data_IF_651305111377
#
_entry.id   IF_651305111377
#
_cell.length_a   1.000
_cell.length_b   1.000
_cell.length_c   1.000
_cell.angle_alpha   90.00
_cell.angle_beta   90.00
_cell.angle_gamma   90.00
#
_symmetry.space_group_name_H-M   'P 1'
#
loop_
_entity.id
_entity.type
_entity.pdbx_description
1 polymer ?
#
# COMPACT_ATOMS: atom_id res chain seq x y z
N UNK A 1 2.56 6.12 -16.99
CA UNK A 1 1.65 6.58 -15.18
C UNK A 1 0.90 5.80 -15.39
N UNK A 2 0.93 5.37 -14.50
CA UNK A 2 0.50 4.43 -12.81
C UNK A 2 -0.76 5.50 -12.68
N UNK A 3 -1.85 5.04 -13.25
CA UNK A 3 -3.30 5.50 -12.97
C UNK A 3 -3.86 5.00 -11.30
N UNK A 4 -4.81 5.68 -10.51
CA UNK A 4 -4.89 5.25 -8.96
C UNK A 4 -5.69 3.75 -9.56
N UNK A 5 -6.61 3.39 -10.73
CA UNK A 5 -6.84 1.92 -10.26
C UNK A 5 -5.40 0.87 -11.02
N UNK A 6 -4.59 1.26 -11.26
CA UNK A 6 -3.42 0.40 -11.80
C UNK A 6 -2.71 0.26 -10.33
N UNK A 7 -2.87 1.78 -9.33
CA UNK A 7 -2.40 1.02 -8.14
C UNK A 7 -2.97 0.24 -7.38
N UNK A 8 -4.19 0.66 -7.57
CA UNK A 8 -5.49 -0.35 -6.53
C UNK A 8 -4.83 -1.88 -6.57
N UNK A 9 -4.81 -2.09 -8.33
CA UNK A 9 -5.03 -3.26 -8.77
C UNK A 9 -3.96 -3.95 -8.06
N UNK A 10 -2.45 -3.27 -8.02
CA UNK A 10 -1.49 -3.53 -7.56
C UNK A 10 -1.33 -3.79 -5.88
N UNK A 11 -2.18 -2.97 -4.87
CA UNK A 11 -2.89 -3.66 -3.57
C UNK A 11 -3.09 -4.81 -3.52
N UNK A 12 -4.31 -4.68 -4.06
CA UNK A 12 -4.99 -6.11 -4.53
C UNK A 12 -4.51 -7.39 -4.68
N UNK A 13 -3.75 -6.99 -5.63
CA UNK A 13 -2.48 -8.29 -5.63
C UNK A 13 -1.74 -8.66 -4.66
N UNK A 14 -1.19 -7.50 -3.86
CA UNK A 14 -0.63 -7.52 -2.73
C UNK A 14 -1.18 -8.69 -1.18
N UNK A 15 -2.13 -8.27 -1.67
CA UNK A 15 -3.40 -8.78 -0.77
C UNK A 15 -4.01 -9.95 -1.15
N UNK A 16 -3.49 -10.27 -2.23
CA UNK A 16 -3.82 -11.53 -2.38
C UNK A 16 -2.40 -12.58 -2.58
N UNK A 17 -1.51 -12.64 -2.48
CA UNK A 17 -0.30 -12.65 -2.22
C UNK A 17 -0.11 -13.59 -0.83
N UNK A 18 -0.40 -12.22 0.13
CA UNK A 18 -0.37 -12.70 1.33
C UNK A 18 -1.11 -13.53 1.93
N UNK A 19 -2.78 -13.44 1.61
CA UNK A 19 -3.70 -14.59 1.74
C UNK A 19 -3.02 -16.01 0.80
N UNK A 20 -2.47 -16.23 0.12
CA UNK A 20 -2.07 -17.45 -0.37
C UNK A 20 -0.74 -18.08 -0.06
N UNK A 21 0.08 -17.36 0.72
CA UNK A 21 1.01 -17.36 1.27
C UNK A 21 0.70 -17.72 2.74
N UNK A 22 -0.41 -17.40 3.67
CA UNK A 22 -0.86 -18.08 4.82
C UNK A 22 -0.45 -16.31 5.69
N UNK A 23 0.09 -15.78 5.24
CA UNK A 23 0.28 -14.95 6.13
C UNK A 23 -0.80 -14.03 6.76
N UNK A 24 -1.99 -13.82 6.14
CA UNK A 24 -3.36 -13.82 6.39
C UNK A 24 -4.31 -14.47 6.26
N UNK A 25 -5.05 -14.46 7.65
CA UNK A 25 -6.19 -15.79 7.43
C UNK A 25 -7.44 -16.03 6.32
N UNK A 26 -7.74 -14.23 6.59
CA UNK A 26 -9.12 -13.71 5.60
C UNK A 26 -8.40 -13.19 3.81
N UNK A 27 -9.54 -13.17 2.88
CA UNK A 27 -9.13 -12.08 1.90
C UNK A 27 -9.71 -11.00 2.53
N UNK A 28 -8.49 -10.01 2.40
CA UNK A 28 -8.78 -8.20 1.93
C UNK A 28 -9.11 -7.84 0.74
N UNK A 29 -10.49 -7.70 0.74
CA UNK A 29 -10.64 -6.36 -0.70
C UNK A 29 -9.82 -4.81 -0.32
N UNK A 30 -8.90 -4.34 -1.33
CA UNK A 30 -8.46 -3.54 -1.98
C UNK A 30 -9.98 -2.34 -2.03
N UNK A 31 -10.49 -2.22 -0.74
CA UNK A 31 -11.71 -0.48 -1.05
C UNK A 31 -10.87 0.56 -0.29
N UNK A 32 -11.49 1.69 -0.99
CA UNK A 32 -10.73 2.84 -0.19
C UNK A 32 -10.65 3.08 1.31
N UNK A 33 -11.57 2.61 1.65
CA UNK A 33 -11.64 2.70 3.15
C UNK A 33 -10.92 1.45 4.08
N UNK A 34 -10.13 0.51 3.55
CA UNK A 34 -9.66 -0.84 4.02
C UNK A 34 -8.49 0.00 4.51
N UNK A 35 -8.45 -0.68 6.18
CA UNK A 35 -7.69 0.34 6.66
C UNK A 35 -6.01 -0.68 7.08
N UNK A 36 -5.34 -0.42 6.52
CA UNK A 36 -3.73 -1.03 6.96
C UNK A 36 -3.04 -0.67 7.58
N UNK A 37 -3.47 0.57 8.69
CA UNK A 37 -2.70 0.55 10.07
C UNK A 37 -3.97 1.35 10.95
N UNK A 38 -3.95 0.66 12.01
CA UNK A 38 -4.66 1.51 13.06
C UNK A 38 -6.01 0.37 13.24
N UNK A 39 -7.74 1.08 14.08
CA UNK A 39 -8.26 0.32 14.65
C UNK A 39 -9.03 -0.70 13.30
N UNK A 40 -9.32 -2.01 13.47
CA UNK A 40 -10.29 -2.45 12.25
C UNK A 40 -8.88 -3.09 11.24
N UNK A 41 -7.84 -2.58 10.80
CA UNK A 41 -6.64 -3.55 10.11
C UNK A 41 -6.75 -5.11 10.72
N UNK A 42 -6.52 -5.56 9.55
CA UNK A 42 -6.91 -7.10 9.63
C UNK A 42 -4.92 -7.79 9.47
N UNK A 43 -4.04 -6.75 9.34
CA UNK A 43 -2.90 -6.88 9.26
C UNK A 43 -2.15 -6.58 10.43
N UNK A 44 -1.28 -7.72 10.46
CA UNK A 44 -0.42 -7.61 12.25
C UNK A 44 0.79 -6.93 11.04
N UNK A 45 1.55 -6.41 12.24
CA UNK A 45 3.19 -5.79 11.78
C UNK A 45 3.86 -6.76 10.79
N UNK A 46 3.68 -8.01 10.67
CA UNK A 46 4.77 -8.62 9.91
C UNK A 46 4.04 -8.66 8.45
N UNK A 47 2.73 -8.70 8.64
CA UNK A 47 2.11 -8.59 7.16
C UNK A 47 1.71 -7.64 6.67
N UNK A 48 1.66 -6.56 7.56
CA UNK A 48 2.07 -4.91 6.80
C UNK A 48 3.09 -4.24 6.53
N UNK A 49 4.50 -5.04 7.11
CA UNK A 49 5.85 -4.62 6.42
C UNK A 49 6.27 -5.58 5.26
N UNK A 50 5.42 -6.85 5.09
CA UNK A 50 5.52 -7.99 3.41
C UNK A 50 4.55 -7.11 2.96
N UNK A 51 3.58 -6.43 3.18
CA UNK A 51 2.61 -5.59 2.08
C UNK A 51 3.45 -4.07 1.52
N UNK A 52 4.64 -3.93 2.65
CA UNK A 52 5.00 -2.81 1.77
C UNK A 52 5.87 -3.43 0.51
N UNK A 53 6.83 -4.40 1.50
CA UNK A 53 8.05 -4.98 0.35
C UNK A 53 7.25 -5.29 -0.51
N UNK A 54 6.15 -5.72 -1.46
CA UNK A 54 5.79 -6.45 -2.17
C UNK A 54 4.94 -5.02 -2.95
N UNK A 55 4.69 -4.38 -2.62
CA UNK A 55 4.15 -2.92 -3.75
C UNK A 55 5.65 -2.53 -3.82
N UNK A 56 6.34 -1.91 -3.04
CA UNK A 56 7.80 -1.66 -3.84
C UNK A 56 8.37 -2.36 -5.03
N UNK A 57 8.53 -3.56 -4.48
CA UNK A 57 8.59 -4.72 -5.40
C UNK A 57 8.30 -4.60 -6.97
N UNK A 58 7.01 -4.65 -6.82
CA UNK A 58 5.84 -4.04 -7.92
C UNK A 58 5.86 -2.73 -8.60
N UNK A 59 5.91 -1.69 -7.92
CA UNK A 59 6.48 -0.87 -8.61
C UNK A 59 7.55 -0.27 -9.15
N UNK A 60 8.71 -1.35 -8.61
CA UNK A 60 10.42 -1.66 -9.18
C UNK A 60 10.03 -1.76 -10.59
N UNK A 61 8.72 -2.99 -10.89
CA UNK A 61 8.61 -3.84 -11.86
C UNK A 61 8.04 -2.89 -13.07
N UNK A 62 7.27 -1.95 -12.48
CA UNK A 62 6.24 -1.24 -13.37
C UNK A 62 6.48 0.12 -13.84
N UNK A 63 7.77 0.92 -12.84
CA UNK A 63 8.75 2.13 -13.23
C UNK A 63 9.91 1.89 -13.53
N UNK A 64 10.30 0.85 -12.94
CA UNK A 64 12.13 0.43 -13.70
C UNK A 64 12.62 1.71 -12.74
N UNK A 65 12.16 2.08 -11.94
CA UNK A 65 12.58 2.56 -10.92
C UNK A 65 12.75 2.74 -9.48
N UNK A 66 13.67 2.59 -8.57
CA UNK A 66 13.92 2.17 -7.01
C UNK A 66 12.83 3.10 -6.38
N UNK A 67 11.75 2.82 -5.88
CA UNK A 67 10.57 3.92 -5.01
C UNK A 67 10.72 3.03 -3.71
N UNK A 68 10.65 3.56 -2.64
CA UNK A 68 10.37 3.66 -1.33
C UNK A 68 9.54 4.00 -0.66
N UNK A 69 8.59 3.10 -0.21
CA UNK A 69 7.89 3.51 0.78
C UNK A 69 7.97 3.90 1.83
N UNK A 70 8.04 5.28 2.59
CA UNK A 70 9.09 5.65 4.00
C UNK A 70 7.34 5.66 4.64
N UNK A 71 6.94 5.00 5.93
CA UNK A 71 5.94 5.73 6.48
C UNK A 71 6.01 6.93 7.45
N UNK A 72 6.57 7.15 7.79
CA UNK A 72 6.99 9.01 8.33
C UNK A 72 6.68 9.66 7.31
N UNK A 73 6.62 9.46 5.75
CA UNK A 73 6.60 10.73 4.98
C UNK A 73 4.60 10.49 4.70
N UNK A 74 4.37 9.31 4.68
CA UNK A 74 3.10 8.71 4.90
C UNK A 74 1.91 9.54 5.38
N UNK A 75 2.96 9.24 6.95
CA UNK A 75 1.75 9.77 7.80
C UNK A 75 2.03 11.66 8.31
N UNK A 76 2.95 12.15 7.70
CA UNK A 76 3.31 13.38 7.13
C UNK A 76 2.08 13.86 6.25
N UNK A 77 1.84 13.06 4.81
CA UNK A 77 0.72 12.86 4.05
C UNK A 77 -0.41 13.26 4.52
N UNK A 78 -1.25 12.18 5.45
CA UNK A 78 -1.65 13.00 6.13
C UNK A 78 -2.08 12.47 7.64
N UNK A 79 -1.78 13.80 8.33
CA UNK A 79 -1.34 14.17 9.91
C UNK A 79 -2.64 14.31 10.40
N UNK A 80 -3.94 14.22 10.19
CA UNK A 80 -4.99 14.61 10.86
C UNK A 80 -5.44 12.94 11.28
N UNK A 81 -4.73 11.53 10.80
CA UNK A 81 -5.35 10.58 10.72
C UNK A 81 -4.62 9.15 11.47
N UNK A 82 -4.68 8.65 12.79
CA UNK A 82 -4.44 7.80 13.33
C UNK A 82 -4.24 6.62 12.85
N UNK A 83 -4.58 5.95 11.40
CA UNK A 83 -5.16 5.72 10.86
C UNK A 83 -4.98 5.46 9.04
N UNK A 84 -4.20 4.59 8.71
CA UNK A 84 -3.38 4.50 7.16
C UNK A 84 -4.76 3.47 6.38
N UNK A 85 -5.24 4.20 5.10
CA UNK A 85 -6.22 3.48 4.57
C UNK A 85 -5.60 3.03 2.99
N UNK A 86 -6.11 2.37 2.33
CA UNK A 86 -6.03 2.12 0.62
C UNK A 86 -6.02 3.34 0.40
N UNK A 87 -7.01 4.13 0.26
CA UNK A 87 -6.85 5.54 -0.73
C UNK A 87 -5.41 6.47 -0.15
N UNK A 88 -5.53 6.63 1.11
CA UNK A 88 -4.49 7.22 1.45
C UNK A 88 -2.94 6.75 0.88
N UNK A 89 -2.67 6.01 1.27
CA UNK A 89 -1.32 4.86 0.28
C UNK A 89 -1.64 5.02 -1.07
N UNK A 90 -2.64 5.01 -1.94
CA UNK A 90 -2.83 4.88 -3.17
C UNK A 90 -2.07 6.44 -3.81
N UNK A 91 -2.97 8.07 -2.91
CA UNK A 91 -2.83 9.07 -3.14
C UNK A 91 -1.39 9.61 -2.51
N UNK A 92 -0.44 8.76 -2.11
CA UNK A 92 0.86 8.86 -1.44
C UNK A 92 1.91 8.28 -2.43
N UNK A 93 1.75 7.37 -2.91
CA UNK A 93 2.02 6.89 -4.28
C UNK A 93 2.02 7.38 -5.64
N UNK A 94 1.08 8.51 -5.57
CA UNK A 94 0.83 9.40 -6.87
C UNK A 94 1.56 10.28 -6.47
N UNK A 95 1.65 11.01 -6.24
CA UNK A 95 2.60 12.07 -5.37
C UNK A 95 3.76 11.80 -5.71
N UNK A 96 4.18 10.33 -4.89
CA UNK A 96 5.48 10.26 -5.39
C UNK A 96 5.79 10.10 -6.73
N UNK A 97 5.16 9.50 -7.45
CA UNK A 97 5.75 9.45 -8.96
C UNK A 97 5.34 10.57 -9.57
N UNK A 98 4.69 11.48 -9.01
CA UNK A 98 4.77 13.05 -9.90
C UNK A 98 5.15 13.39 -9.03
N UNK A 99 6.17 13.87 -8.21
CA UNK A 99 7.07 14.44 -7.60
C UNK A 99 8.60 13.74 -8.34
N UNK A 100 8.82 12.92 -8.99
CA UNK A 100 10.21 11.80 -10.15
C UNK A 100 10.38 13.11 -10.97
N UNK A 101 9.25 13.70 -11.91
CA UNK A 101 9.41 14.74 -12.83
C UNK A 101 10.39 15.51 -12.52
#
# INVERSE_FOLDING_TARGET
MLRNTTIKEMIQKSFDSLYESGMIENKIIATDDTVLIGPGSELDSVAFVTLFVDIEDRLRVETNEEIYLVLNEIHDFNPKENYLTVSVLIAFIENLLDGMR
#
